data_IF_793683269222
#
_entry.id   IF_793683269222
#
_cell.length_a   1.000
_cell.length_b   1.000
_cell.length_c   1.000
_cell.angle_alpha   90.00
_cell.angle_beta   90.00
_cell.angle_gamma   90.00
#
_symmetry.space_group_name_H-M   'P 1'
#
loop_
_entity.id
_entity.type
_entity.pdbx_description
1 polymer ?
#
# COMPACT_ATOMS: atom_id res chain seq x y z
N UNK A 1 -28.72 -19.88 -5.92
CA UNK A 1 -27.92 -18.30 -5.14
C UNK A 1 -26.95 -19.38 -5.08
N UNK A 2 -25.65 -18.96 -6.05
CA UNK A 2 -24.60 -19.26 -5.85
C UNK A 2 -23.30 -18.52 -5.06
N UNK A 3 -23.22 -19.16 -4.18
CA UNK A 3 -21.83 -18.68 -3.04
C UNK A 3 -20.63 -19.05 -4.14
N UNK A 4 -20.08 -17.68 -4.62
CA UNK A 4 -19.05 -17.82 -4.60
C UNK A 4 -17.88 -17.30 -3.85
N UNK A 5 -17.20 -18.40 -3.33
CA UNK A 5 -16.39 -18.40 -2.44
C UNK A 5 -15.38 -17.33 -2.83
N UNK A 6 -15.13 -16.46 -2.52
CA UNK A 6 -13.64 -16.05 -3.15
C UNK A 6 -12.28 -16.62 -2.64
N UNK A 7 -11.41 -16.39 -2.97
CA UNK A 7 -10.16 -17.02 -2.30
C UNK A 7 -9.51 -15.64 -2.02
N UNK A 8 -9.83 -14.62 -2.40
CA UNK A 8 -9.55 -12.95 -1.80
C UNK A 8 -9.42 -13.13 -0.46
N UNK A 9 -7.88 -13.00 0.35
CA UNK A 9 -8.26 -12.57 1.90
C UNK A 9 -9.32 -11.16 1.72
N UNK A 10 -10.23 -11.29 3.08
CA UNK A 10 -11.10 -10.16 3.48
C UNK A 10 -10.16 -9.22 3.88
N UNK A 11 -10.24 -7.63 3.35
CA UNK A 11 -9.72 -6.63 3.90
C UNK A 11 -9.56 -6.40 5.20
N UNK A 12 -9.00 -5.81 5.77
CA UNK A 12 -8.26 -5.59 7.55
C UNK A 12 -8.46 -4.67 8.14
N UNK A 13 -9.53 -4.39 8.77
CA UNK A 13 -10.07 -3.35 9.46
C UNK A 13 -9.87 -3.72 10.62
N UNK A 14 -8.62 -2.79 11.57
CA UNK A 14 -8.35 -2.79 13.08
C UNK A 14 -8.73 -1.31 13.87
N UNK A 15 -9.37 -1.76 15.14
CA UNK A 15 -10.10 -0.82 15.66
C UNK A 15 -9.32 -0.38 16.89
N UNK A 16 -9.05 1.18 16.61
CA UNK A 16 -8.57 1.74 18.07
C UNK A 16 -9.55 1.90 19.17
N UNK A 17 -9.54 1.55 19.61
CA UNK A 17 -10.25 2.12 21.13
C UNK A 17 -10.10 1.88 22.50
N UNK A 18 -10.83 2.71 23.51
CA UNK A 18 -10.65 2.26 24.78
C UNK A 18 -11.13 0.67 25.05
N UNK A 19 -10.61 0.12 26.38
CA UNK A 19 -11.18 -1.09 26.63
C UNK A 19 -12.18 -1.65 27.94
N UNK A 20 -12.53 0.28 28.28
CA UNK A 20 -13.64 0.07 29.31
C UNK A 20 -14.88 -0.81 28.24
N UNK A 21 -15.78 -1.55 29.62
CA UNK A 21 -16.18 -2.52 29.28
C UNK A 21 -17.95 -1.50 28.77
N UNK A 22 -18.41 -0.19 29.00
CA UNK A 22 -19.11 0.37 28.56
C UNK A 22 -19.08 0.55 26.48
N UNK A 23 -17.50 0.40 26.00
CA UNK A 23 -17.29 0.45 24.91
C UNK A 23 -17.52 -1.31 24.38
N UNK A 24 -18.04 -2.59 25.14
CA UNK A 24 -18.10 -3.67 24.17
C UNK A 24 -19.58 -3.34 23.22
N UNK A 25 -20.40 -3.04 23.54
CA UNK A 25 -21.58 -3.01 22.90
C UNK A 25 -21.85 -1.79 21.25
N UNK A 26 -21.05 -1.12 21.65
CA UNK A 26 -20.35 -0.30 20.26
C UNK A 26 -19.20 -0.97 19.85
N UNK A 27 -18.87 -1.36 20.30
CA UNK A 27 -17.61 -2.40 19.34
C UNK A 27 -18.33 -3.57 19.08
N UNK A 28 -19.02 -4.51 19.46
CA UNK A 28 -19.43 -5.92 18.79
C UNK A 28 -20.67 -5.45 17.69
N UNK A 29 -21.93 -4.76 18.39
CA UNK A 29 -22.77 -4.22 17.60
C UNK A 29 -22.86 -2.94 16.37
N UNK A 30 -21.85 -2.29 16.85
CA UNK A 30 -21.81 -0.69 16.37
C UNK A 30 -20.93 -1.06 15.20
N UNK A 31 -19.29 -1.21 15.48
CA UNK A 31 -18.04 -1.25 14.49
C UNK A 31 -18.05 -2.20 13.80
N UNK A 32 -17.51 -3.28 14.84
CA UNK A 32 -17.60 -4.93 14.13
C UNK A 32 -18.64 -5.34 13.10
N UNK A 33 -19.97 -5.06 13.93
CA UNK A 33 -21.48 -4.83 13.47
C UNK A 33 -21.05 -4.89 11.20
N UNK A 34 -20.72 -2.94 11.52
CA UNK A 34 -20.96 -2.58 10.19
C UNK A 34 -19.59 -3.36 9.44
N UNK A 35 -18.43 -3.18 9.98
CA UNK A 35 -17.33 -3.95 9.01
C UNK A 35 -17.57 -5.42 8.41
N UNK A 36 -18.65 -6.31 8.98
CA UNK A 36 -19.25 -7.48 8.66
C UNK A 36 -20.36 -7.28 7.37
N UNK A 37 -20.78 -6.34 7.89
CA UNK A 37 -22.08 -5.99 7.03
C UNK A 37 -21.68 -5.10 5.41
N UNK A 38 -20.17 -5.05 4.96
CA UNK A 38 -19.58 -4.78 3.93
C UNK A 38 -18.17 -5.46 3.53
N UNK A 39 -18.22 -6.71 4.13
CA UNK A 39 -17.25 -7.91 3.87
C UNK A 39 -16.02 -8.09 4.79
N UNK A 40 -16.03 -7.07 5.40
CA UNK A 40 -14.64 -6.81 6.08
C UNK A 40 -14.19 -7.51 7.21
N UNK A 41 -12.71 -7.95 7.56
CA UNK A 41 -12.70 -8.59 8.81
C UNK A 41 -12.30 -7.12 9.46
N UNK A 42 -12.49 -7.81 10.90
CA UNK A 42 -12.50 -6.36 11.83
C UNK A 42 -12.27 -7.01 13.33
N UNK A 43 -11.34 -6.65 13.58
CA UNK A 43 -10.43 -7.01 15.44
C UNK A 43 -10.27 -6.05 16.30
N UNK A 44 -10.38 -5.87 17.25
CA UNK A 44 -9.60 -5.21 18.18
C UNK A 44 -8.42 -5.88 19.12
N UNK A 45 -7.84 -5.30 19.55
CA UNK A 45 -6.23 -5.95 19.99
C UNK A 45 -6.21 -6.98 21.22
N UNK A 46 -7.71 -6.70 22.34
CA UNK A 46 -7.66 -7.52 23.51
C UNK A 46 -8.99 -8.59 23.18
N UNK A 47 -9.13 -8.82 21.67
CA UNK A 47 -9.71 -10.38 20.94
C UNK A 47 -9.05 -11.61 20.85
N UNK A 48 -7.32 -11.37 20.83
CA UNK A 48 -6.64 -12.34 21.16
C UNK A 48 -5.44 -12.63 22.06
N UNK A 49 -5.25 -13.77 22.30
CA UNK A 49 -4.41 -13.74 23.62
C UNK A 49 -2.74 -13.44 22.90
N UNK A 50 -1.91 -12.94 23.38
CA UNK A 50 -0.10 -12.33 23.03
C UNK A 50 0.57 -12.20 23.89
N UNK A 51 1.33 -13.10 23.29
CA UNK A 51 2.75 -13.63 25.10
C UNK A 51 3.85 -12.12 24.68
N UNK A 52 3.65 -11.43 23.97
CA UNK A 52 4.56 -10.55 23.81
C UNK A 52 4.21 -9.19 24.34
N UNK A 53 4.87 -8.01 23.82
CA UNK A 53 4.52 -6.72 24.19
C UNK A 53 3.57 -6.37 23.11
N UNK A 54 2.09 -5.51 24.42
CA UNK A 54 0.72 -5.07 23.91
C UNK A 54 1.21 -4.47 22.52
N UNK A 55 2.47 -3.38 22.64
CA UNK A 55 2.62 -2.19 22.34
C UNK A 55 3.23 -2.74 21.09
N UNK A 56 3.92 -3.61 20.83
CA UNK A 56 4.82 -4.50 19.79
C UNK A 56 3.72 -4.22 18.82
N UNK A 57 2.47 -5.37 19.52
CA UNK A 57 1.35 -5.77 18.45
C UNK A 57 0.49 -4.77 18.26
N UNK A 58 -0.25 -3.84 18.84
CA UNK A 58 -0.84 -2.67 17.86
C UNK A 58 0.18 -2.16 17.01
N UNK A 59 1.51 -1.64 17.02
CA UNK A 59 1.85 -1.26 16.47
C UNK A 59 2.04 -2.25 14.94
N UNK A 60 2.51 -3.58 15.37
CA UNK A 60 2.04 -4.73 13.94
C UNK A 60 1.00 -4.79 13.46
N UNK A 61 -0.54 -4.48 13.78
CA UNK A 61 -1.48 -4.70 13.54
C UNK A 61 -1.88 -3.12 12.68
N UNK A 62 -1.61 -2.24 12.92
CA UNK A 62 -1.71 -1.20 12.63
C UNK A 62 -1.06 -1.03 11.21
N UNK A 63 0.32 -1.63 11.16
CA UNK A 63 1.19 -1.84 10.33
C UNK A 63 0.18 -2.82 8.91
N UNK A 64 -0.23 -3.35 9.34
CA UNK A 64 -0.61 -4.54 8.48
C UNK A 64 -2.20 -4.70 8.01
N UNK A 65 -3.42 -3.47 8.85
CA UNK A 65 -4.41 -3.10 8.35
C UNK A 65 -4.66 -2.32 7.64
N UNK A 66 -5.34 -2.80 6.33
CA UNK A 66 -6.03 -1.74 5.28
C UNK A 66 -6.50 -0.74 5.70
N UNK A 67 -7.29 -0.70 6.36
CA UNK A 67 -7.88 0.87 6.95
C UNK A 67 -8.52 0.42 8.55
N UNK A 68 -8.27 1.46 9.50
CA UNK A 68 -8.27 1.48 10.63
C UNK A 68 -9.53 2.57 10.79
N UNK A 69 -10.60 2.15 12.46
CA UNK A 69 -11.33 2.51 12.81
C UNK A 69 -10.83 3.13 14.43
N UNK A 70 -11.34 4.36 14.63
CA UNK A 70 -10.59 5.24 15.89
C UNK A 70 -11.52 5.71 16.52
N UNK A 71 -12.16 5.30 18.11
CA UNK A 71 -12.79 5.64 18.52
C UNK A 71 -12.25 6.87 19.80
N UNK A 72 -12.46 8.14 19.63
CA UNK A 72 -11.87 9.21 19.87
C UNK A 72 -12.78 9.50 21.73
N UNK A 73 -13.65 8.98 21.87
CA UNK A 73 -14.80 9.12 22.97
C UNK A 73 -14.33 9.05 24.18
N UNK A 74 -14.39 10.34 24.87
CA UNK A 74 -13.86 10.83 26.27
C UNK A 74 -12.24 10.51 26.48
N UNK A 75 -11.79 10.97 25.61
CA UNK A 75 -10.45 11.79 24.93
C UNK A 75 -9.23 10.72 25.56
N UNK A 76 -9.15 9.59 25.31
CA UNK A 76 -8.47 8.18 25.70
C UNK A 76 -7.01 8.81 25.03
N UNK A 77 -6.64 9.10 25.62
CA UNK A 77 -4.18 9.40 25.52
C UNK A 77 -3.68 8.16 24.40
N UNK A 78 -4.29 6.77 24.59
CA UNK A 78 -3.58 5.79 24.33
C UNK A 78 -4.21 6.07 22.55
N UNK A 79 -5.60 6.15 22.42
CA UNK A 79 -5.89 6.09 21.16
C UNK A 79 -5.71 7.33 20.06
N UNK A 80 -5.42 8.43 21.04
CA UNK A 80 -4.71 9.35 20.31
C UNK A 80 -2.97 8.84 19.65
N UNK A 81 -2.44 8.75 20.66
CA UNK A 81 -1.00 7.92 20.55
C UNK A 81 -1.16 7.32 19.12
N UNK A 82 -2.25 6.16 18.95
CA UNK A 82 -2.01 5.24 18.07
C UNK A 82 -2.90 5.50 16.83
N UNK A 83 -3.64 6.48 16.90
CA UNK A 83 -3.94 7.56 15.40
C UNK A 83 -2.87 8.32 15.05
N UNK A 84 -2.45 9.35 15.93
CA UNK A 84 -0.77 9.77 15.38
C UNK A 84 0.35 8.49 14.64
N UNK A 85 0.57 7.48 15.34
CA UNK A 85 0.94 6.73 14.70
C UNK A 85 0.63 6.25 13.48
N UNK A 86 -0.42 5.70 13.38
CA UNK A 86 -1.60 5.13 12.19
C UNK A 86 -1.08 6.02 11.25
N UNK A 87 -1.58 7.60 11.45
CA UNK A 87 -1.39 8.87 10.76
C UNK A 87 0.25 9.08 9.98
N UNK A 88 1.05 8.80 11.03
CA UNK A 88 2.66 9.06 10.86
C UNK A 88 2.72 7.59 9.38
N UNK A 89 2.27 6.29 9.76
CA UNK A 89 1.99 5.51 8.77
C UNK A 89 1.21 5.79 7.98
N UNK A 90 0.49 6.63 7.45
CA UNK A 90 -0.60 7.23 6.31
C UNK A 90 -1.02 6.08 6.55
N UNK A 91 -1.70 5.31 7.13
CA UNK A 91 -2.98 4.72 7.10
C UNK A 91 -4.38 5.38 7.00
N UNK A 92 -5.34 4.58 6.46
CA UNK A 92 -7.02 5.36 6.61
C UNK A 92 -7.56 5.53 7.60
N UNK A 93 -7.42 6.31 8.03
CA UNK A 93 -8.23 6.05 9.98
C UNK A 93 -9.77 6.78 9.53
N UNK A 94 -10.63 5.85 10.14
CA UNK A 94 -12.16 6.87 9.95
C UNK A 94 -12.09 7.22 11.51
N UNK A 95 -12.66 8.22 12.23
CA UNK A 95 -12.11 8.79 13.40
C UNK A 95 -13.90 8.73 13.68
N UNK A 96 -14.21 8.09 14.75
CA UNK A 96 -15.54 8.26 15.76
C UNK A 96 -15.42 9.23 16.74
N UNK A 97 -16.49 9.30 17.19
CA UNK A 97 -16.86 10.08 18.67
C UNK A 97 -18.50 9.96 19.23
N UNK A 98 -18.31 10.06 20.54
CA UNK A 98 -19.73 10.20 20.93
C UNK A 98 -20.13 11.34 20.79
N UNK A 99 -19.59 11.99 21.20
CA UNK A 99 -19.96 13.97 21.17
C UNK A 99 -18.16 14.63 20.57
N UNK A 100 -18.88 15.53 19.59
CA UNK A 100 -17.97 16.38 18.32
C UNK A 100 -16.52 17.05 19.33
N UNK A 101 -16.57 17.55 20.92
CA UNK A 101 -16.19 17.72 21.37
C UNK A 101 -14.81 16.99 21.81
N UNK A 102 -14.95 15.86 21.76
CA UNK A 102 -13.75 14.44 21.95
C UNK A 102 -12.73 15.11 20.83
N UNK A 103 -13.07 15.78 19.81
CA UNK A 103 -12.20 15.69 18.25
C UNK A 103 -10.98 16.52 18.92
N UNK A 104 -10.11 16.79 19.48
CA UNK A 104 -9.04 17.71 19.30
C UNK A 104 -8.64 18.43 17.43
N UNK A 105 -8.45 20.26 18.02
CA UNK A 105 -8.97 20.81 17.03
C UNK A 105 -7.64 20.43 16.24
N UNK A 106 -6.60 19.97 16.22
CA UNK A 106 -5.76 19.26 15.03
C UNK A 106 -6.43 18.25 14.51
N UNK A 107 -7.45 17.45 15.23
CA UNK A 107 -7.87 16.22 14.67
C UNK A 107 -9.60 16.69 13.34
N UNK A 108 -9.31 17.70 13.60
CA UNK A 108 -10.87 18.27 13.16
C UNK A 108 -11.14 18.36 12.10
N UNK A 109 -9.91 18.37 11.11
CA UNK A 109 -9.84 18.72 9.68
C UNK A 109 -9.91 16.75 8.93
N UNK A 110 -9.78 15.83 9.43
CA UNK A 110 -9.62 14.65 9.25
C UNK A 110 -11.54 14.47 9.22
N UNK A 111 -11.95 13.76 8.20
CA UNK A 111 -13.36 12.95 8.43
C UNK A 111 -13.63 12.26 9.66
N UNK A 112 -14.64 12.73 10.44
CA UNK A 112 -14.99 11.87 11.61
C UNK A 112 -16.54 11.85 11.80
N UNK A 113 -17.00 10.66 12.31
CA UNK A 113 -18.55 10.41 12.64
C UNK A 113 -18.56 10.46 14.06
N UNK A 114 -20.12 11.68 13.89
CA UNK A 114 -20.73 12.32 15.56
C UNK A 114 -21.35 10.70 15.51
N UNK A 115 -21.52 9.80 16.59
CA UNK A 115 -22.53 9.24 16.49
C UNK A 115 -23.53 9.13 18.04
N UNK A 116 -23.30 9.91 18.44
CA UNK A 116 -23.86 10.12 19.69
C UNK A 116 -24.12 8.72 20.77
N UNK A 117 -25.09 8.66 21.35
CA UNK A 117 -25.85 7.35 21.92
C UNK A 117 -26.26 6.25 20.98
N UNK A 118 -26.87 6.52 19.79
CA UNK A 118 -27.51 5.37 19.13
C UNK A 118 -26.43 4.49 18.18
N UNK A 119 -26.38 2.74 18.89
CA UNK A 119 -25.12 2.14 17.11
C UNK A 119 -26.03 2.00 16.38
N UNK A 120 -27.19 2.03 16.27
CA UNK A 120 -27.78 2.05 14.89
C UNK A 120 -27.31 3.22 14.14
N UNK A 121 -27.20 4.29 14.09
CA UNK A 121 -26.75 5.16 13.75
C UNK A 121 -24.79 5.33 13.53
N UNK A 122 -24.51 5.02 14.07
CA UNK A 122 -22.85 4.33 14.14
C UNK A 122 -22.90 3.69 13.35
N UNK A 123 -23.43 2.18 13.23
CA UNK A 123 -23.05 1.06 12.08
C UNK A 123 -23.54 1.79 10.40
N UNK A 124 -24.86 2.34 11.12
CA UNK A 124 -25.15 2.87 9.46
C UNK A 124 -24.29 4.17 8.61
N UNK A 125 -23.86 5.13 9.80
CA UNK A 125 -22.92 5.88 9.38
C UNK A 125 -21.38 5.15 8.94
N UNK A 126 -20.73 4.66 9.42
CA UNK A 126 -19.81 3.83 9.82
C UNK A 126 -19.72 2.76 8.07
N UNK A 127 -20.70 2.26 8.35
CA UNK A 127 -21.09 1.33 7.19
C UNK A 127 -20.95 1.72 5.79
N UNK A 128 -21.17 2.89 5.32
CA UNK A 128 -21.22 3.89 4.83
C UNK A 128 -19.79 4.15 4.25
N UNK A 129 -19.47 4.80 5.16
CA UNK A 129 -17.63 5.43 4.69
C UNK A 129 -17.01 3.88 4.58
N UNK A 130 -17.42 3.16 5.09
CA UNK A 130 -16.44 1.69 4.44
C UNK A 130 -16.43 1.08 3.40
N UNK A 131 -17.90 0.91 2.90
CA UNK A 131 -17.90 0.85 1.54
C UNK A 131 -17.51 1.51 0.51
N UNK A 132 -16.98 2.92 0.64
CA UNK A 132 -16.68 3.72 -0.09
C UNK A 132 -15.15 3.17 -0.20
N UNK A 133 -14.36 3.43 1.12
CA UNK A 133 -13.24 2.99 1.31
C UNK A 133 -12.69 1.75 0.71
N UNK A 134 -13.68 0.60 0.61
CA UNK A 134 -13.75 -0.68 0.38
C UNK A 134 -13.93 -1.10 -1.11
N UNK A 135 -14.20 -0.01 -2.01
CA UNK A 135 -14.55 0.37 -2.96
C UNK A 135 -13.79 1.04 -4.26
N UNK A 136 -12.82 1.40 -3.39
CA UNK A 136 -11.73 1.64 -3.88
C UNK A 136 -10.30 1.19 -3.75
N UNK A 137 -10.12 0.50 -4.72
CA UNK A 137 -9.25 -0.26 -5.02
C UNK A 137 -8.05 0.32 -3.33
N UNK A 138 -7.73 -0.50 -2.98
CA UNK A 138 -6.08 0.70 -1.88
C UNK A 138 -5.67 0.61 -3.04
N UNK A 139 -5.40 2.27 -3.06
CA UNK A 139 -4.04 3.35 -3.45
C UNK A 139 -3.76 3.35 -2.17
N UNK A 140 -3.42 2.69 -1.89
CA UNK A 140 -1.99 2.86 -0.64
C UNK A 140 -1.19 4.05 -1.27
N UNK A 141 -1.21 4.98 -0.09
CA UNK A 141 -0.70 6.20 -0.34
C UNK A 141 0.92 6.10 -0.96
N UNK A 142 0.36 6.37 -2.30
CA UNK A 142 2.08 6.60 -3.69
C UNK A 142 2.96 7.56 -2.69
N UNK A 143 2.12 8.27 -1.73
CA UNK A 143 3.31 9.19 -1.01
C UNK A 143 4.36 8.59 -0.04
N UNK A 144 3.75 7.66 0.67
CA UNK A 144 4.98 7.22 1.90
C UNK A 144 6.12 6.12 1.72
N UNK A 145 6.89 5.70 0.38
CA UNK A 145 7.89 5.10 0.26
C UNK A 145 8.75 6.03 0.08
N UNK A 146 8.05 7.52 -0.43
CA UNK A 146 8.84 8.76 -0.63
C UNK A 146 10.40 8.24 -1.47
N UNK A 147 10.51 6.94 -2.46
CA UNK A 147 11.02 6.71 -3.39
C UNK A 147 10.59 7.17 -4.82
N UNK A 148 11.30 7.78 -5.38
CA UNK A 148 10.97 7.65 -6.74
C UNK A 148 11.72 7.41 -8.02
N UNK A 149 11.12 6.96 -9.25
CA UNK A 149 11.70 6.28 -9.75
C UNK A 149 12.34 7.33 -11.36
N UNK A 150 13.51 7.43 -11.79
CA UNK A 150 13.36 8.02 -13.07
C UNK A 150 14.08 7.51 -14.32
N UNK A 151 13.87 7.70 -15.33
CA UNK A 151 13.74 7.45 -16.66
C UNK A 151 14.74 8.62 -17.39
N UNK A 152 16.32 8.29 -17.29
CA UNK A 152 16.92 9.70 -17.60
C UNK A 152 16.37 10.55 -17.11
N UNK A 153 16.26 11.78 -17.27
CA UNK A 153 15.50 13.02 -16.70
C UNK A 153 13.81 12.99 -16.53
N UNK A 154 13.45 11.74 -16.74
CA UNK A 154 11.79 11.25 -16.80
C UNK A 154 11.24 11.11 -15.76
N UNK A 155 9.94 11.54 -14.45
CA UNK A 155 10.26 11.13 -13.25
C UNK A 155 8.92 10.24 -13.46
N UNK A 156 9.01 8.99 -12.89
CA UNK A 156 7.82 7.80 -13.72
C UNK A 156 6.67 8.22 -12.41
N UNK A 157 6.65 8.75 -11.60
CA UNK A 157 5.94 9.50 -10.81
C UNK A 157 4.25 10.17 -11.49
N UNK A 158 4.60 11.18 -12.80
CA UNK A 158 4.07 11.76 -13.11
C UNK A 158 2.71 11.10 -14.07
N UNK A 159 2.95 10.05 -14.09
CA UNK A 159 2.19 9.29 -14.84
C UNK A 159 2.16 9.41 -16.63
N UNK A 160 1.52 8.39 -17.82
CA UNK A 160 1.84 8.45 -18.79
C UNK A 160 3.40 8.31 -19.39
N UNK A 161 4.52 7.87 -19.00
CA UNK A 161 5.58 7.93 -19.63
C UNK A 161 6.01 6.78 -20.16
N UNK A 162 6.14 7.49 -21.79
CA UNK A 162 6.28 6.28 -22.85
C UNK A 162 7.54 6.29 -23.31
N UNK A 163 8.78 5.27 -23.66
CA UNK A 163 9.55 5.07 -23.99
C UNK A 163 9.75 4.17 -25.33
N UNK A 164 10.27 5.25 -25.83
CA UNK A 164 10.77 4.28 -27.81
C UNK A 164 11.65 3.74 -27.34
N UNK A 165 11.59 2.97 -28.27
CA UNK A 165 12.71 1.89 -28.48
C UNK A 165 13.58 1.22 -29.85
N UNK A 166 14.30 1.10 -30.24
CA UNK A 166 14.74 1.06 -31.41
C UNK A 166 14.57 -0.56 -31.99
N UNK A 167 14.12 -1.23 -33.29
CA UNK A 167 14.02 -2.38 -33.62
C UNK A 167 13.57 -3.62 -32.61
N UNK A 168 13.67 -4.67 -32.77
CA UNK A 168 13.68 -5.76 -32.13
C UNK A 168 14.87 -6.28 -30.84
N UNK A 169 15.31 -4.98 -30.43
CA UNK A 169 16.10 -4.82 -29.02
C UNK A 169 16.32 -3.75 -28.15
N UNK A 170 15.15 -4.03 -26.95
CA UNK A 170 15.00 -2.99 -25.66
C UNK A 170 16.96 -2.65 -25.36
N UNK A 171 16.67 -1.29 -25.38
CA UNK A 171 17.71 -0.65 -25.39
C UNK A 171 18.22 -0.96 -23.66
N UNK A 172 19.47 -1.26 -22.91
CA UNK A 172 19.78 -1.14 -21.55
C UNK A 172 18.97 0.57 -20.80
N UNK A 173 17.96 -0.17 -20.15
CA UNK A 173 17.72 1.36 -19.48
C UNK A 173 17.96 1.43 -18.22
N UNK A 174 18.70 2.59 -18.23
CA UNK A 174 19.06 3.41 -16.73
C UNK A 174 18.08 4.16 -15.85
N UNK A 175 17.90 3.12 -15.47
CA UNK A 175 17.04 3.34 -13.67
C UNK A 175 17.46 4.25 -12.83
N UNK A 176 17.26 5.76 -12.51
CA UNK A 176 17.79 6.24 -11.14
C UNK A 176 16.29 6.38 -10.45
N UNK A 177 16.94 6.24 -8.68
CA UNK A 177 16.21 6.18 -7.99
C UNK A 177 16.68 7.06 -6.81
N UNK A 178 15.44 8.24 -6.46
CA UNK A 178 15.97 8.86 -6.33
C UNK A 178 14.91 8.78 -4.19
N UNK A 179 15.84 9.16 -3.41
CA UNK A 179 15.44 9.11 -1.80
C UNK A 179 14.91 10.47 -1.62
N UNK A 180 13.71 11.26 -1.58
CA UNK A 180 12.73 11.88 -2.08
C UNK A 180 12.27 11.98 -0.17
N UNK A 181 12.74 11.15 0.57
CA UNK A 181 11.57 10.82 2.28
C UNK A 181 12.81 11.55 2.67
N UNK A 182 12.67 11.38 4.43
CA UNK A 182 13.11 11.90 5.51
C UNK A 182 14.19 10.59 6.20
N UNK A 183 13.53 9.33 5.72
CA UNK A 183 13.98 7.96 6.05
C UNK A 183 15.39 7.43 5.55
N UNK A 184 16.56 7.07 6.18
CA UNK A 184 17.41 6.49 5.33
C UNK A 184 17.36 4.75 5.14
N UNK A 185 17.54 4.40 4.02
CA UNK A 185 17.07 3.39 3.56
C UNK A 185 18.46 1.90 3.35
N UNK A 186 18.45 1.20 4.59
CA UNK A 186 19.58 0.03 4.43
C UNK A 186 19.75 -0.72 3.50
N UNK A 187 20.47 -1.66 3.01
CA UNK A 187 20.67 -2.54 1.81
C UNK A 187 19.27 -4.28 2.39
N UNK A 188 17.78 -3.93 2.02
CA UNK A 188 17.06 -5.29 2.30
C UNK A 188 16.08 -4.20 2.34
N UNK A 189 15.91 -2.81 2.74
CA UNK A 189 14.48 -2.60 3.70
C UNK A 189 13.73 -2.29 2.17
N UNK A 190 13.59 -2.03 1.24
CA UNK A 190 13.49 -2.04 -0.48
C UNK A 190 14.07 -2.89 -1.08
N UNK A 191 13.23 -3.41 -1.84
CA UNK A 191 13.41 -3.95 -3.11
C UNK A 191 13.01 -3.29 -4.38
N UNK A 192 13.13 -3.33 -5.78
CA UNK A 192 12.50 -3.17 -6.76
C UNK A 192 12.67 -4.28 -8.06
N UNK A 193 11.58 -4.23 -8.48
CA UNK A 193 11.15 -5.33 -9.46
C UNK A 193 10.90 -4.52 -10.72
N UNK A 194 10.87 -5.11 -12.02
CA UNK A 194 10.36 -5.11 -13.04
C UNK A 194 9.40 -6.08 -13.53
N UNK A 195 8.16 -5.73 -13.56
CA UNK A 195 7.21 -6.67 -14.02
C UNK A 195 6.95 -6.40 -15.71
N UNK A 196 7.43 -7.67 -16.67
CA UNK A 196 6.67 -6.90 -17.70
C UNK A 196 6.50 -8.65 -18.65
N UNK A 197 5.42 -8.48 -19.46
CA UNK A 197 4.82 -9.78 -20.45
C UNK A 197 5.47 -10.86 -20.78
N UNK A 198 5.12 -11.53 -21.36
CA UNK A 198 5.64 -12.63 -22.47
C UNK A 198 6.23 -11.66 -23.13
N UNK A 199 7.33 -11.78 -24.35
CA UNK A 199 8.09 -13.00 -24.20
C UNK A 199 9.20 -12.84 -22.98
N UNK A 200 9.17 -11.39 -22.14
CA UNK A 200 10.53 -11.10 -21.32
C UNK A 200 10.78 -11.92 -19.98
N UNK A 201 11.27 -13.03 -20.13
CA UNK A 201 11.32 -13.85 -19.57
C UNK A 201 12.85 -13.68 -18.77
N UNK A 202 13.47 -13.68 -19.34
CA UNK A 202 14.94 -13.07 -18.74
C UNK A 202 15.92 -11.76 -18.78
N UNK A 203 17.17 -12.04 -18.01
CA UNK A 203 17.38 -10.72 -17.91
C UNK A 203 19.25 -10.38 -17.93
N UNK A 204 19.78 -10.21 -18.68
CA UNK A 204 21.48 -10.28 -18.71
C UNK A 204 22.32 -9.53 -17.44
N UNK A 205 20.96 -8.67 -17.15
CA UNK A 205 22.08 -7.78 -15.83
C UNK A 205 22.08 -8.27 -14.81
N UNK A 206 23.50 -8.73 -14.29
CA UNK A 206 23.78 -9.44 -13.00
C UNK A 206 23.26 -8.76 -11.92
N UNK A 207 22.94 -10.14 -11.38
CA UNK A 207 21.89 -10.08 -10.13
C UNK A 207 20.63 -10.30 -9.96
N UNK A 208 19.89 -10.08 -10.63
CA UNK A 208 18.77 -10.25 -11.43
C UNK A 208 18.37 -11.48 -11.24
N UNK A 209 16.81 -11.77 -10.38
CA UNK A 209 16.60 -12.75 -10.61
C UNK A 209 14.97 -12.84 -11.17
N UNK A 210 14.89 -13.77 -12.15
CA UNK A 210 13.39 -13.91 -12.83
C UNK A 210 12.49 -15.07 -12.56
N UNK A 211 11.32 -14.81 -12.08
CA UNK A 211 10.12 -15.10 -11.40
C UNK A 211 8.70 -15.38 -12.49
N UNK A 212 8.40 -16.45 -12.98
CA UNK A 212 7.03 -16.20 -13.69
C UNK A 212 5.99 -16.36 -12.73
N UNK A 213 5.02 -15.17 -13.01
CA UNK A 213 4.01 -15.14 -12.25
C UNK A 213 2.67 -15.91 -12.86
N UNK A 214 1.64 -16.05 -12.06
CA UNK A 214 0.25 -16.85 -12.34
C UNK A 214 -0.12 -16.42 -13.49
N UNK A 215 0.17 -15.49 -13.87
CA UNK A 215 -0.72 -14.81 -14.94
C UNK A 215 0.24 -14.53 -16.55
N UNK A 216 1.46 -15.72 -16.41
CA UNK A 216 2.40 -15.80 -17.42
C UNK A 216 3.20 -14.88 -17.60
N UNK A 217 3.18 -13.27 -16.72
CA UNK A 217 4.15 -12.65 -17.11
C UNK A 217 5.38 -12.76 -16.06
N UNK A 218 6.14 -11.68 -15.98
CA UNK A 218 7.63 -12.27 -15.42
C UNK A 218 7.83 -10.98 -14.68
N UNK A 219 8.53 -11.52 -13.23
CA UNK A 219 8.78 -10.57 -12.50
C UNK A 219 10.35 -10.38 -12.53
N UNK A 220 11.02 -9.27 -12.51
CA UNK A 220 12.54 -9.11 -12.66
C UNK A 220 13.26 -8.48 -11.45
N UNK A 221 13.75 -9.09 -10.86
CA UNK A 221 13.53 -8.51 -9.13
C UNK A 221 15.35 -7.97 -9.41
N UNK A 222 15.30 -6.93 -9.48
CA UNK A 222 17.34 -6.01 -9.48
C UNK A 222 17.84 -6.62 -8.18
N UNK A 223 18.81 -6.26 -8.33
CA UNK A 223 20.05 -6.44 -7.71
C UNK A 223 19.47 -5.77 -6.12
N UNK A 224 20.54 -5.69 -5.06
CA UNK A 224 19.85 -4.77 -3.69
C UNK A 224 20.48 -3.80 -3.91
N UNK A 225 20.31 -2.84 -3.55
CA UNK A 225 20.94 -1.64 -3.58
C UNK A 225 21.44 -1.10 -2.16
N UNK A 226 22.82 -0.10 -2.53
CA UNK A 226 23.36 0.25 -1.22
C UNK A 226 22.70 1.18 -0.37
N UNK A 227 22.88 1.26 1.23
CA UNK A 227 22.40 2.51 1.65
C UNK A 227 22.14 4.09 0.85
N UNK A 228 20.94 4.14 0.72
CA UNK A 228 20.36 5.58 0.46
C UNK A 228 19.84 6.25 1.65
N UNK A 229 20.61 7.03 1.87
CA UNK A 229 20.29 8.70 2.42
C UNK A 229 19.08 9.54 2.31
N UNK A 230 18.74 10.09 2.72
CA UNK A 230 17.77 10.67 2.61
C UNK A 230 18.45 12.36 1.33
N UNK A 231 17.38 12.59 0.58
CA UNK A 231 18.10 13.55 -1.00
C UNK A 231 19.33 12.49 -1.67
N UNK A 232 19.53 11.52 -1.50
CA UNK A 232 20.31 11.05 -2.05
C UNK A 232 19.90 10.36 -3.96
N UNK A 233 20.49 9.98 -4.45
CA UNK A 233 20.35 9.52 -5.62
C UNK A 233 21.15 8.03 -5.96
N UNK A 234 20.35 7.38 -6.51
CA UNK A 234 21.67 5.77 -7.46
C UNK A 234 20.88 5.65 -8.37
N UNK A 235 21.91 4.79 -8.96
CA UNK A 235 21.54 4.35 -10.61
C UNK A 235 21.63 3.04 -10.56
N UNK A 236 20.90 2.61 -11.24
CA UNK A 236 21.33 0.54 -12.02
C UNK A 236 20.84 0.71 -13.27
N UNK A 237 21.18 0.08 -14.40
CA UNK A 237 21.39 -0.15 -15.96
C UNK A 237 20.66 -1.38 -15.43
N UNK A 238 19.75 -2.21 -16.23
CA UNK A 238 19.24 -2.94 -16.28
C UNK A 238 18.72 -3.62 -17.90
N UNK A 239 18.18 -4.75 -18.37
CA UNK A 239 18.36 -5.49 -19.51
C UNK A 239 17.07 -6.29 -19.49
N UNK A 240 15.49 -6.12 -20.23
CA UNK A 240 14.70 -7.23 -20.78
C UNK A 240 15.37 -7.89 -21.92
N UNK A 241 15.37 -9.20 -21.55
CA UNK A 241 15.84 -10.27 -22.62
C UNK A 241 14.41 -10.94 -22.80
N UNK A 242 14.33 -11.86 -24.22
CA UNK A 242 13.73 -13.02 -24.06
C UNK A 242 13.99 -14.25 -24.68
N UNK A 243 14.33 -15.18 -24.18
CA UNK A 243 14.90 -16.08 -24.85
C UNK A 243 13.77 -17.33 -25.15
N UNK A 244 13.84 -16.92 -26.78
CA UNK A 244 12.79 -17.69 -27.41
C UNK A 244 12.63 -17.12 -28.93
N UNK A 245 12.27 -17.56 -29.86
CA UNK A 245 11.88 -17.24 -31.48
C UNK A 245 10.67 -16.53 -31.59
N UNK A 246 9.48 -15.73 -30.11
CA UNK A 246 8.75 -15.08 -30.07
C UNK A 246 9.29 -13.79 -30.47
N UNK A 247 8.51 -13.06 -31.57
CA UNK A 247 8.57 -11.77 -31.71
C UNK A 247 8.26 -10.63 -30.83
N UNK A 248 9.26 -9.74 -30.29
CA UNK A 248 8.99 -8.63 -29.32
C UNK A 248 7.61 -8.06 -29.93
N UNK A 249 6.68 -7.52 -29.08
CA UNK A 249 5.75 -6.94 -28.96
C UNK A 249 5.80 -5.18 -30.04
N UNK A 250 5.32 -4.91 -31.12
CA UNK A 250 5.79 -3.50 -30.67
C UNK A 250 5.39 -2.15 -29.61
N UNK A 251 4.10 -2.86 -28.78
CA UNK A 251 3.65 -2.31 -28.05
C UNK A 251 3.71 -2.66 -26.92
N UNK A 252 3.85 -2.19 -25.40
CA UNK A 252 4.22 -3.04 -24.33
C UNK A 252 3.79 -2.53 -23.06
N UNK A 253 3.45 -2.99 -21.85
CA UNK A 253 3.75 -2.17 -20.87
C UNK A 253 4.29 -2.80 -19.91
N UNK A 254 5.70 -1.93 -18.96
CA UNK A 254 5.84 -2.80 -17.89
C UNK A 254 5.86 -1.94 -16.46
N UNK A 255 5.61 -2.75 -15.46
CA UNK A 255 5.55 -1.87 -14.00
C UNK A 255 6.67 -2.33 -13.42
N UNK A 256 7.20 -0.67 -13.04
CA UNK A 256 8.59 -0.70 -11.97
C UNK A 256 7.96 -1.25 -10.44
N UNK A 257 8.01 -1.66 -9.75
CA UNK A 257 7.65 -1.72 -8.50
C UNK A 257 8.24 -1.74 -7.16
N UNK A 258 8.46 -1.13 -6.51
CA UNK A 258 8.81 -0.69 -5.29
C UNK A 258 8.32 -1.30 -4.24
N UNK A 259 9.11 -2.56 -3.81
CA UNK A 259 8.19 -2.92 -2.18
C UNK A 259 9.76 -2.20 -0.91
N UNK A 260 8.98 -2.38 -0.04
CA UNK A 260 9.63 -2.26 1.00
C UNK A 260 8.39 -2.38 2.63
N UNK A 261 8.63 -2.28 3.81
CA UNK A 261 8.19 -2.52 4.94
C UNK A 261 6.57 -1.36 4.95
N UNK A 262 6.66 -0.19 4.63
CA UNK A 262 5.54 0.40 4.46
C UNK A 262 4.61 0.09 3.13
N UNK A 263 4.98 -1.23 2.30
CA UNK A 263 4.21 -1.53 1.24
C UNK A 263 4.64 -1.16 -0.31
N UNK A 264 4.09 -1.32 -1.19
CA UNK A 264 4.65 -1.49 -2.58
C UNK A 264 3.91 0.10 -3.52
N UNK A 265 4.52 0.46 -4.57
CA UNK A 265 4.70 1.73 -4.81
C UNK A 265 4.99 1.43 -6.40
N UNK A 266 3.73 1.30 -7.68
CA UNK A 266 3.83 0.89 -8.89
C UNK A 266 4.13 2.43 -9.64
N UNK A 267 5.03 1.92 -10.62
CA UNK A 267 5.52 3.17 -11.84
C UNK A 267 5.26 2.40 -12.89
N UNK A 268 3.87 2.65 -13.73
CA UNK A 268 3.52 1.97 -15.15
C UNK A 268 4.32 2.72 -16.30
N UNK A 269 5.36 2.17 -17.13
CA UNK A 269 5.75 2.51 -17.63
C UNK A 269 5.15 1.93 -19.36
N UNK A 270 5.22 2.99 -20.36
CA UNK A 270 4.75 1.98 -22.07
C UNK A 270 6.06 2.30 -22.49
N UNK A 271 6.46 0.91 -23.46
CA UNK A 271 7.39 1.32 -24.40
C UNK A 271 7.04 0.78 -25.75
N UNK A 272 7.29 1.71 -26.34
CA UNK A 272 6.94 1.65 -28.17
C UNK A 272 7.97 1.85 -29.11
N UNK A 273 8.21 0.46 -30.00
CA UNK A 273 9.09 0.75 -31.05
C UNK A 273 8.71 0.98 -32.30
N UNK A 274 9.98 2.20 -32.06
CA UNK A 274 10.15 3.12 -33.37
C UNK A 274 10.58 2.25 -34.26
N UNK A 275 10.66 2.54 -35.99
CA UNK A 275 11.02 2.31 -37.26
C UNK A 275 12.42 3.00 -36.97
N UNK A 276 13.31 1.73 -37.51
CA UNK A 276 14.97 2.62 -37.22
C UNK A 276 14.98 3.21 -38.69
N UNK A 277 15.38 4.59 -38.49
CA UNK A 277 15.68 5.12 -39.26
C UNK A 277 17.12 5.91 -40.11
#
# INVERSE_FOLDING_TARGET
MSTHTTTKPKPFCFVLMPFDASFNDIYEFGIKGACTDVGLYCERVDEQVFLGSMLERIYSQISRADLLVADMTGKNPNVYYEVGYAHALGKNVVLLTSVAQDIPFDLKHFPHIVYGSEIKTLRTSLGRHLKHLASEEPTRNDTQIGLDLFLKSIRLADGNVTVEYPDNRIPGTELTLANNSTLTYAPGEFRIAVIAPSPFNSSRTEGVQVTTLPDGSHMHMLPEFDTLFPGAFTKLKFYLNSYGPEEKPADFSVNLRIFSSAGSRDFPLRLHRVAAT
#
